data_IF_806552309004
#
_entry.id   IF_806552309004
#
_cell.length_a   1.000
_cell.length_b   1.000
_cell.length_c   1.000
_cell.angle_alpha   90.00
_cell.angle_beta   90.00
_cell.angle_gamma   90.00
#
_symmetry.space_group_name_H-M   'P 1'
#
loop_
_entity.id
_entity.type
_entity.pdbx_description
1 polymer ?
#
# COMPACT_ATOMS: atom_id res chain seq x y z
N UNK A 1 26.96 -16.75 6.71
CA UNK A 1 25.83 -15.99 6.13
C UNK A 1 24.37 -16.55 7.13
N UNK A 2 24.08 -16.45 8.02
CA UNK A 2 22.79 -17.06 8.33
C UNK A 2 21.50 -16.91 7.35
N UNK A 3 21.29 -18.24 6.73
CA UNK A 3 20.15 -18.38 6.04
C UNK A 3 18.76 -18.39 6.92
N UNK A 4 18.22 -17.19 6.36
CA UNK A 4 16.86 -17.00 7.53
C UNK A 4 16.02 -16.68 6.54
N UNK A 5 14.63 -16.44 7.02
CA UNK A 5 13.30 -16.61 6.05
C UNK A 5 13.52 -16.05 5.18
N UNK A 6 13.90 -14.49 5.36
CA UNK A 6 14.03 -14.16 4.16
C UNK A 6 15.31 -14.07 3.31
N UNK A 7 16.05 -14.35 3.27
CA UNK A 7 16.55 -15.53 2.32
C UNK A 7 16.01 -16.14 1.66
N UNK A 8 15.12 -17.17 2.29
CA UNK A 8 14.24 -18.06 1.81
C UNK A 8 13.02 -17.55 0.90
N UNK A 9 12.54 -16.62 1.04
CA UNK A 9 11.48 -15.74 0.36
C UNK A 9 12.12 -14.63 -0.59
N UNK A 10 13.17 -14.35 -0.68
CA UNK A 10 13.46 -13.72 -2.05
C UNK A 10 13.87 -14.72 -2.91
N UNK A 11 14.35 -15.88 -2.81
CA UNK A 11 14.88 -17.20 -3.49
C UNK A 11 13.17 -17.72 -4.04
N UNK A 12 12.41 -17.87 -3.27
CA UNK A 12 11.12 -18.09 -3.98
C UNK A 12 10.21 -17.34 -4.99
N UNK A 13 10.24 -16.20 -4.76
CA UNK A 13 10.03 -15.04 -5.29
C UNK A 13 11.08 -14.77 -6.60
N UNK A 14 12.26 -15.03 -7.08
CA UNK A 14 13.26 -15.34 -7.59
C UNK A 14 12.92 -16.15 -8.60
N UNK A 15 12.31 -17.34 -7.97
CA UNK A 15 11.86 -18.58 -8.94
C UNK A 15 10.93 -18.42 -9.80
N UNK A 16 10.11 -17.90 -8.84
CA UNK A 16 8.44 -17.77 -9.67
C UNK A 16 8.88 -16.67 -10.78
N UNK A 17 9.16 -15.76 -10.65
CA UNK A 17 9.53 -14.78 -11.59
C UNK A 17 10.18 -14.99 -13.18
N UNK A 18 11.65 -16.36 -12.30
CA UNK A 18 11.91 -17.09 -13.20
C UNK A 18 11.24 -18.06 -14.45
N UNK A 19 10.36 -18.62 -13.70
CA UNK A 19 8.81 -19.36 -14.11
C UNK A 19 8.04 -18.70 -14.84
N UNK A 20 8.09 -17.61 -14.67
CA UNK A 20 7.20 -16.57 -15.85
C UNK A 20 7.73 -16.09 -17.03
N UNK A 21 9.23 -16.66 -17.19
CA UNK A 21 9.83 -15.90 -18.46
C UNK A 21 10.18 -17.26 -19.48
N UNK A 22 10.47 -18.23 -18.56
CA UNK A 22 10.43 -19.80 -19.51
C UNK A 22 9.95 -20.51 -19.84
N UNK A 23 9.78 -21.41 -20.84
CA UNK A 23 9.20 -22.44 -21.75
C UNK A 23 8.72 -23.63 -20.73
N UNK A 24 7.87 -24.15 -21.16
CA UNK A 24 6.93 -24.91 -21.13
C UNK A 24 7.39 -26.32 -19.94
N UNK A 25 8.64 -26.93 -20.17
CA UNK A 25 9.14 -28.02 -18.80
C UNK A 25 9.84 -27.43 -18.13
N UNK A 26 11.03 -26.10 -18.38
CA UNK A 26 11.70 -25.86 -17.38
C UNK A 26 10.44 -24.32 -16.22
N UNK A 27 9.40 -24.38 -16.91
CA UNK A 27 8.62 -23.68 -15.78
C UNK A 27 8.33 -24.62 -15.00
N UNK A 28 7.89 -25.89 -14.71
CA UNK A 28 7.26 -26.62 -14.18
C UNK A 28 8.22 -26.88 -13.25
N UNK A 29 9.68 -27.18 -13.04
CA UNK A 29 10.70 -27.55 -12.32
C UNK A 29 11.01 -26.40 -11.41
N UNK A 30 10.84 -24.78 -12.37
CA UNK A 30 11.20 -23.62 -11.46
C UNK A 30 9.89 -23.33 -10.09
N UNK A 31 8.48 -23.67 -11.07
CA UNK A 31 7.72 -23.75 -9.85
C UNK A 31 7.72 -24.51 -9.04
N UNK A 32 8.15 -25.83 -8.87
CA UNK A 32 8.70 -26.32 -7.42
C UNK A 32 9.27 -26.05 -6.86
N UNK A 33 10.37 -25.52 -7.64
CA UNK A 33 11.32 -24.91 -6.66
C UNK A 33 11.08 -23.55 -6.13
N UNK A 34 9.83 -22.91 -6.71
CA UNK A 34 9.49 -21.57 -6.07
C UNK A 34 8.62 -21.92 -4.71
N UNK A 35 7.83 -23.07 -5.14
CA UNK A 35 7.15 -23.59 -3.70
C UNK A 35 7.82 -24.17 -2.78
N UNK A 36 8.73 -24.78 -2.57
CA UNK A 36 9.28 -25.44 -1.61
C UNK A 36 10.09 -24.33 -0.89
N UNK A 37 10.36 -23.07 -1.78
CA UNK A 37 11.58 -21.95 -1.03
C UNK A 37 10.51 -21.21 -0.16
N UNK A 38 9.22 -21.16 -0.53
CA UNK A 38 8.12 -20.78 -0.02
C UNK A 38 7.91 -21.09 1.30
N UNK A 39 7.87 -22.65 1.35
CA UNK A 39 7.27 -23.06 2.32
C UNK A 39 8.53 -23.15 3.73
N UNK A 40 9.26 -23.43 2.91
CA UNK A 40 10.66 -23.05 3.92
C UNK A 40 10.64 -21.85 4.45
N UNK A 41 10.18 -20.33 3.91
CA UNK A 41 10.37 -19.31 4.05
C UNK A 41 9.40 -19.13 5.22
N UNK A 42 8.19 -19.87 4.85
CA UNK A 42 6.63 -19.72 5.98
C UNK A 42 7.04 -20.31 7.15
N UNK A 43 7.62 -21.44 7.50
CA UNK A 43 8.36 -22.26 8.71
C UNK A 43 8.98 -21.71 9.33
N UNK A 44 10.27 -20.88 8.72
CA UNK A 44 11.29 -20.68 9.04
C UNK A 44 10.77 -18.74 9.73
N UNK A 45 9.94 -18.32 9.02
CA UNK A 45 9.00 -16.88 9.27
C UNK A 45 8.35 -16.82 10.71
N UNK A 46 7.66 -18.42 10.41
CA UNK A 46 6.42 -18.59 12.03
C UNK A 46 7.18 -18.86 12.65
N UNK A 47 8.46 -19.89 12.43
CA UNK A 47 9.29 -20.02 13.83
C UNK A 47 10.24 -18.64 14.31
N UNK A 48 10.37 -17.62 13.46
CA UNK A 48 11.18 -16.03 13.95
C UNK A 48 9.97 -15.64 14.83
N UNK A 49 8.23 -15.29 14.67
CA UNK A 49 7.63 -14.88 15.23
C UNK A 49 7.49 -15.36 16.41
N UNK A 50 7.54 -16.51 16.59
CA UNK A 50 7.47 -17.79 18.07
C UNK A 50 8.41 -17.42 18.89
N UNK A 51 9.40 -17.80 18.65
CA UNK A 51 10.99 -17.34 19.37
C UNK A 51 11.15 -15.78 20.09
N UNK A 52 10.69 -15.11 18.67
CA UNK A 52 11.38 -13.63 19.25
C UNK A 52 10.34 -12.26 19.11
N UNK A 53 8.81 -12.72 19.37
CA UNK A 53 7.93 -11.64 19.32
C UNK A 53 8.13 -10.16 20.26
N UNK A 54 8.56 -10.59 21.26
CA UNK A 54 8.91 -9.72 22.74
C UNK A 54 9.71 -8.83 21.99
N UNK A 55 11.13 -9.10 21.13
CA UNK A 55 12.19 -9.11 21.27
C UNK A 55 12.20 -7.76 19.29
N UNK A 56 10.93 -8.51 18.58
CA UNK A 56 10.55 -7.63 17.35
C UNK A 56 10.49 -6.44 17.61
N UNK A 57 9.63 -5.78 18.70
CA UNK A 57 9.15 -4.59 18.63
C UNK A 57 10.49 -3.40 19.62
N UNK A 58 11.37 -4.04 19.82
CA UNK A 58 12.13 -3.35 20.43
C UNK A 58 13.64 -3.62 19.56
N UNK A 59 13.42 -3.90 18.63
CA UNK A 59 14.34 -3.77 17.58
C UNK A 59 14.15 -3.39 15.84
N UNK A 60 14.18 -2.29 15.94
CA UNK A 60 14.07 -1.52 14.04
C UNK A 60 14.57 -2.85 13.31
N UNK A 61 15.68 -3.37 13.24
CA UNK A 61 16.40 -4.55 11.93
C UNK A 61 15.54 -5.25 12.32
N UNK A 62 14.99 -5.58 13.15
CA UNK A 62 14.27 -7.09 13.32
C UNK A 62 12.65 -6.71 12.59
N UNK A 63 12.53 -5.56 13.08
CA UNK A 63 10.91 -5.02 12.39
C UNK A 63 11.37 -4.96 10.91
N UNK A 64 12.24 -4.75 10.71
CA UNK A 64 12.41 -4.18 9.16
C UNK A 64 12.77 -5.59 8.39
N UNK A 65 13.54 -6.58 8.96
CA UNK A 65 13.46 -8.21 8.49
C UNK A 65 11.96 -8.81 8.34
N UNK A 66 11.24 -8.55 9.62
CA UNK A 66 9.78 -9.23 9.45
C UNK A 66 9.24 -8.06 8.32
N UNK A 67 8.92 -7.42 8.39
CA UNK A 67 8.32 -6.68 6.91
C UNK A 67 8.53 -6.44 5.83
N UNK A 68 10.03 -7.29 5.60
CA UNK A 68 10.24 -7.40 4.51
C UNK A 68 10.11 -8.66 3.68
N UNK A 69 10.40 -9.45 4.54
CA UNK A 69 9.84 -10.95 4.64
C UNK A 69 8.51 -10.74 4.19
N UNK A 70 7.37 -10.59 5.29
CA UNK A 70 5.61 -10.22 4.64
C UNK A 70 5.93 -9.88 3.51
N UNK A 71 6.04 -8.53 3.54
CA UNK A 71 6.51 -8.03 1.84
C UNK A 71 6.63 -9.17 0.67
N UNK A 72 7.50 -9.78 0.78
CA UNK A 72 8.16 -10.56 -0.08
C UNK A 72 7.08 -11.96 -0.57
N UNK A 73 6.39 -12.55 0.83
CA UNK A 73 6.01 -13.58 1.08
C UNK A 73 3.95 -13.21 0.27
N UNK A 74 3.88 -11.94 0.39
CA UNK A 74 2.53 -11.21 0.32
C UNK A 74 2.76 -11.28 -1.45
N UNK A 75 4.23 -10.53 -2.29
CA UNK A 75 4.29 -10.67 -3.64
C UNK A 75 4.34 -12.52 -3.76
N UNK A 76 4.60 -13.00 -3.50
CA UNK A 76 4.67 -14.48 -3.86
C UNK A 76 3.72 -14.72 -4.22
N UNK A 77 2.41 -14.40 -3.23
CA UNK A 77 1.05 -15.27 -3.20
C UNK A 77 0.19 -14.32 -4.12
N UNK A 78 0.57 -12.81 -4.57
CA UNK A 78 -0.10 -12.05 -5.81
C UNK A 78 -0.04 -12.40 -7.14
N UNK A 79 1.53 -12.64 -6.97
CA UNK A 79 1.81 -13.06 -8.28
C UNK A 79 1.51 -14.95 -8.86
N UNK A 80 1.15 -15.41 -7.77
CA UNK A 80 0.57 -17.05 -8.10
C UNK A 80 -0.95 -16.77 -8.51
N UNK A 81 -1.48 -15.42 -8.60
CA UNK A 81 -3.00 -15.37 -8.80
C UNK A 81 -3.61 -15.82 -7.42
N UNK A 82 -3.17 -15.72 -6.18
CA UNK A 82 -3.85 -16.13 -5.07
C UNK A 82 -4.87 -15.46 -5.14
N UNK A 83 -6.48 -15.99 -4.63
CA UNK A 83 -7.54 -14.38 -4.19
C UNK A 83 -7.32 -14.01 -2.95
N UNK A 84 -6.88 -15.09 -2.30
CA UNK A 84 -7.23 -14.49 -0.37
C UNK A 84 -5.62 -14.81 0.13
N UNK A 85 -5.41 -15.81 0.22
CA UNK A 85 -3.95 -16.02 0.90
C UNK A 85 -3.18 -15.30 1.33
N UNK A 86 -3.02 -13.90 0.34
CA UNK A 86 -2.12 -13.25 0.54
C UNK A 86 -2.52 -11.98 1.88
N UNK A 87 -4.07 -12.14 2.02
CA UNK A 87 -4.39 -11.64 3.00
C UNK A 87 -3.98 -12.33 4.67
N UNK A 88 -3.79 -13.43 4.72
CA UNK A 88 -3.48 -13.74 5.72
C UNK A 88 -1.95 -13.47 6.16
N UNK A 89 -0.68 -12.64 5.37
CA UNK A 89 -0.10 -12.16 5.15
C UNK A 89 0.17 -11.31 6.30
N UNK A 90 -0.94 -10.42 5.42
CA UNK A 90 -1.19 -9.10 5.76
C UNK A 90 -1.79 -8.61 6.60
N UNK A 91 -3.03 -9.83 7.64
CA UNK A 91 -3.41 -9.51 8.82
C UNK A 91 -2.19 -10.28 10.08
N UNK A 92 -1.34 -10.59 9.44
CA UNK A 92 -0.15 -11.21 10.70
C UNK A 92 0.72 -9.68 10.79
N UNK A 93 0.64 -9.31 9.66
CA UNK A 93 1.56 -7.70 9.53
C UNK A 93 0.98 -7.09 10.40
N UNK A 94 -0.72 -6.43 10.32
CA UNK A 94 -1.35 -5.56 10.95
C UNK A 94 -1.27 -5.60 12.14
N UNK A 95 -1.39 -7.25 12.87
CA UNK A 95 -1.59 -7.33 13.99
C UNK A 95 -0.31 -7.02 14.81
N UNK A 96 0.98 -6.88 14.40
CA UNK A 96 1.97 -6.82 14.47
C UNK A 96 2.17 -4.62 14.89
N UNK A 97 1.57 -4.51 13.46
CA UNK A 97 1.74 -2.87 13.40
C UNK A 97 1.23 -2.14 14.73
N UNK A 98 -0.34 -3.14 15.07
CA UNK A 98 -1.29 -2.35 15.92
C UNK A 98 -0.64 -2.42 17.41
N UNK A 99 0.69 -3.18 17.39
CA UNK A 99 1.59 -3.08 19.18
C UNK A 99 2.31 -1.96 18.97
N UNK A 100 2.54 -1.14 17.53
CA UNK A 100 3.54 -0.04 17.10
C UNK A 100 2.62 1.06 17.13
N UNK A 101 3.50 2.45 17.78
CA UNK A 101 3.03 3.84 17.49
C UNK A 101 3.97 4.29 16.22
N UNK A 102 3.41 5.50 15.59
CA UNK A 102 4.89 6.04 14.44
C UNK A 102 5.41 7.09 15.32
N UNK A 103 5.23 7.31 16.93
CA UNK A 103 5.73 8.39 17.73
C UNK A 103 7.01 7.05 18.33
N UNK A 104 6.72 5.89 18.75
CA UNK A 104 7.62 4.97 19.28
C UNK A 104 8.48 4.60 18.35
N UNK A 105 8.39 4.83 17.16
CA UNK A 105 9.09 3.96 16.11
C UNK A 105 9.87 4.97 15.15
N UNK A 106 9.40 6.12 15.28
CA UNK A 106 10.47 7.53 15.25
C UNK A 106 10.94 8.49 15.83
N UNK A 107 10.80 8.03 17.03
CA UNK A 107 11.27 8.96 18.29
C UNK A 107 13.02 8.91 18.50
N UNK A 108 13.72 9.97 18.43
CA UNK A 108 15.23 10.12 17.54
C UNK A 108 15.65 9.41 19.16
N UNK A 109 15.28 9.88 20.74
CA UNK A 109 15.62 9.54 21.56
C UNK A 109 15.99 8.16 21.96
N UNK A 110 15.61 7.25 21.35
CA UNK A 110 15.95 5.79 21.39
C UNK A 110 16.99 5.15 20.79
N UNK A 111 17.95 5.72 20.33
CA UNK A 111 18.99 5.72 18.92
C UNK A 111 20.08 6.08 19.91
N UNK A 112 20.04 6.81 20.85
CA UNK A 112 21.43 7.40 21.72
C UNK A 112 22.24 6.95 23.17
N UNK A 113 22.14 5.61 22.73
CA UNK A 113 22.69 4.78 23.99
C UNK A 113 24.04 4.16 23.60
N UNK A 114 24.33 4.37 22.42
CA UNK A 114 25.65 3.18 22.06
C UNK A 114 26.74 4.73 21.61
N UNK A 115 27.16 4.46 22.37
CA UNK A 115 28.36 5.92 21.87
C UNK A 115 29.10 5.28 21.27
N UNK A 116 29.38 5.53 19.66
CA UNK A 116 30.72 5.32 19.32
C UNK A 116 30.69 5.83 17.68
N UNK A 117 31.47 7.05 17.81
CA UNK A 117 31.97 7.57 16.30
C UNK A 117 32.25 6.88 15.08
N UNK A 118 32.47 7.28 14.32
CA UNK A 118 33.00 7.08 12.65
C UNK A 118 32.17 5.85 11.78
N UNK A 119 31.98 6.68 10.72
CA UNK A 119 31.90 6.04 9.52
C UNK A 119 30.92 4.96 9.64
N UNK A 120 29.62 4.93 9.98
CA UNK A 120 28.29 4.13 9.33
C UNK A 120 27.24 5.05 9.14
N UNK A 121 26.82 4.76 7.72
CA UNK A 121 25.63 5.37 7.01
C UNK A 121 24.37 5.12 7.53
N UNK A 122 23.71 5.92 8.27
CA UNK A 122 21.89 5.88 8.76
C UNK A 122 21.06 5.55 7.27
N UNK A 123 21.60 4.09 7.68
CA UNK A 123 20.55 3.10 6.32
C UNK A 123 19.88 2.56 7.19
N UNK A 124 19.27 2.25 8.63
CA UNK A 124 18.19 1.31 8.69
C UNK A 124 16.81 2.09 8.95
N UNK A 125 17.00 3.26 8.47
CA UNK A 125 15.76 3.93 9.46
C UNK A 125 14.66 4.20 7.90
N UNK A 126 15.70 4.50 6.77
CA UNK A 126 15.06 4.58 5.46
C UNK A 126 14.16 3.48 4.91
N UNK A 127 14.81 2.50 5.47
CA UNK A 127 14.25 0.95 5.00
C UNK A 127 12.82 0.54 5.64
N UNK A 128 12.95 0.99 6.93
CA UNK A 128 11.94 0.44 7.73
C UNK A 128 10.91 1.71 7.45
N UNK A 129 11.05 2.54 6.75
CA UNK A 129 10.28 4.35 6.80
C UNK A 129 9.27 3.50 5.45
N UNK A 130 10.28 2.95 4.91
CA UNK A 130 9.54 2.55 3.28
C UNK A 130 8.82 1.00 3.36
N UNK A 131 9.24 0.52 4.32
CA UNK A 131 8.29 -0.73 4.84
C UNK A 131 7.03 -0.75 5.51
N UNK A 132 7.24 -0.02 6.40
CA UNK A 132 5.85 0.43 6.93
C UNK A 132 4.99 1.20 5.77
N UNK A 133 5.62 2.26 5.05
CA UNK A 133 4.40 2.84 4.14
C UNK A 133 4.05 1.80 3.45
N UNK A 134 4.89 1.28 2.99
CA UNK A 134 4.27 -0.36 1.61
C UNK A 134 3.00 -1.08 2.33
N UNK A 135 3.04 -1.41 3.63
CA UNK A 135 2.54 -2.01 4.53
C UNK A 135 0.76 -1.30 4.77
N UNK A 136 1.37 0.26 5.07
CA UNK A 136 -0.02 0.91 4.99
C UNK A 136 -0.62 1.22 3.73
N UNK A 137 -0.31 0.88 2.85
CA UNK A 137 -0.77 0.99 1.70
C UNK A 137 -1.13 -0.12 0.70
N UNK A 138 -0.53 -1.30 0.98
CA UNK A 138 -1.17 -2.84 1.09
C UNK A 138 -2.54 -2.94 1.60
N UNK A 139 -2.74 -2.40 3.21
CA UNK A 139 -3.79 -2.33 3.62
C UNK A 139 -5.06 -1.66 3.20
N UNK A 140 -4.54 0.23 2.90
CA UNK A 140 -4.90 0.78 2.17
C UNK A 140 -6.31 -0.14 0.94
N UNK A 141 -5.19 -0.49 -0.25
CA UNK A 141 -5.81 -1.27 -1.28
C UNK A 141 -6.50 -2.57 -0.98
N UNK A 142 -6.05 -3.27 -0.29
CA UNK A 142 -6.98 -4.24 0.38
C UNK A 142 -8.04 -4.16 0.39
N UNK A 143 -8.77 -2.85 0.81
CA UNK A 143 -10.24 -2.79 1.31
C UNK A 143 -10.99 -2.52 0.22
N UNK A 144 -10.56 -2.19 -1.11
CA UNK A 144 -11.09 -1.98 -2.18
C UNK A 144 -12.33 -3.15 -2.78
N UNK A 145 -11.10 -4.04 -3.26
CA UNK A 145 -11.19 -5.55 -3.40
C UNK A 145 -12.25 -6.15 -2.93
N UNK A 146 -12.25 -6.11 -1.50
CA UNK A 146 -12.43 -6.60 -0.47
C UNK A 146 -13.67 -6.44 0.25
N UNK A 147 -14.14 -5.09 0.13
CA UNK A 147 -15.12 -4.52 1.16
C UNK A 147 -14.65 -4.17 2.22
N UNK A 148 -13.96 -4.29 2.72
CA UNK A 148 -13.22 -3.95 3.94
C UNK A 148 -12.69 -2.88 4.27
N UNK A 149 -12.69 -2.08 5.60
CA UNK A 149 -12.26 -1.03 6.23
C UNK A 149 -10.65 -1.23 6.42
N UNK A 150 -9.72 -0.15 6.35
CA UNK A 150 -8.71 0.07 6.69
C UNK A 150 -8.38 -0.53 8.29
N UNK A 151 -7.25 -1.53 8.75
CA UNK A 151 -7.39 -2.45 10.03
C UNK A 151 -6.50 -0.94 10.50
N UNK A 152 -5.77 -0.88 9.96
CA UNK A 152 -4.15 0.22 10.25
C UNK A 152 -4.83 1.97 10.78
N UNK A 153 -4.34 2.37 11.86
CA UNK A 153 -4.03 3.61 12.06
C UNK A 153 -3.66 5.19 11.00
N UNK A 154 -4.90 4.65 9.48
CA UNK A 154 -3.42 5.40 8.14
C UNK A 154 -3.42 6.60 8.46
N UNK A 155 -4.24 7.25 8.74
CA UNK A 155 -4.69 8.50 9.48
C UNK A 155 -3.18 8.93 10.12
N UNK A 156 -2.50 8.32 11.07
CA UNK A 156 -2.14 8.55 11.94
C UNK A 156 -0.18 8.80 11.47
N UNK A 157 -0.62 7.41 10.54
CA UNK A 157 0.83 6.88 10.10
C UNK A 157 1.15 7.70 9.26
N UNK A 158 0.13 8.23 8.21
CA UNK A 158 0.48 9.36 6.83
C UNK A 158 -0.06 10.17 7.28
N UNK A 159 -0.36 10.93 8.45
CA UNK A 159 0.53 12.07 8.86
C UNK A 159 1.96 12.89 9.28
N UNK A 160 2.45 11.88 9.72
CA UNK A 160 3.94 11.47 9.99
C UNK A 160 4.85 12.40 8.95
N UNK A 161 6.20 12.75 9.04
CA UNK A 161 6.50 13.57 8.05
C UNK A 161 7.56 12.14 7.44
N UNK A 162 7.96 10.93 8.25
CA UNK A 162 9.07 10.13 8.25
C UNK A 162 8.05 8.69 6.69
N UNK A 163 6.61 8.94 6.77
CA UNK A 163 5.76 7.89 5.31
C UNK A 163 5.68 8.84 4.87
N UNK A 164 5.59 8.61 3.53
CA UNK A 164 5.97 9.60 2.71
C UNK A 164 5.59 8.24 1.86
N UNK A 165 4.36 8.39 1.17
CA UNK A 165 3.83 6.97 0.09
C UNK A 165 4.36 7.69 -0.95
N UNK A 166 4.59 9.05 -1.33
CA UNK A 166 5.09 9.61 -2.26
C UNK A 166 5.98 8.82 -3.24
N UNK A 167 6.86 8.79 -2.17
CA UNK A 167 8.36 7.91 -2.71
C UNK A 167 8.35 6.65 -2.81
N UNK A 168 7.57 6.13 -2.44
CA UNK A 168 7.11 4.56 -2.99
C UNK A 168 6.03 4.49 -4.11
N UNK A 169 5.06 5.08 -4.46
CA UNK A 169 4.03 5.53 -5.28
C UNK A 169 3.83 6.16 -6.16
N UNK A 170 4.68 7.43 -6.25
CA UNK A 170 4.54 8.53 -6.60
C UNK A 170 3.04 9.51 -6.65
N UNK A 171 2.44 8.91 -4.87
CA UNK A 171 1.20 9.11 -4.87
C UNK A 171 1.35 9.96 -3.38
N UNK A 172 0.58 11.43 -3.29
CA UNK A 172 0.71 12.15 -2.29
C UNK A 172 -0.56 11.01 -0.76
N UNK A 173 0.26 11.95 0.39
CA UNK A 173 -0.19 11.23 1.48
C UNK A 173 -1.65 11.53 1.36
N UNK A 174 -2.18 12.47 1.08
CA UNK A 174 -3.72 12.86 1.47
C UNK A 174 -4.27 11.91 -0.07
N UNK A 175 -4.05 11.49 -0.75
CA UNK A 175 -5.25 10.34 -1.71
C UNK A 175 -5.50 9.31 -1.00
N UNK A 176 -4.28 9.24 0.00
CA UNK A 176 -3.85 7.55 0.64
C UNK A 176 -5.14 7.59 1.46
N UNK A 177 -4.73 8.70 2.17
CA UNK A 177 -6.12 9.06 3.71
C UNK A 177 -7.12 9.58 2.66
N UNK A 178 -7.52 9.89 1.59
CA UNK A 178 -9.03 9.76 1.04
C UNK A 178 -9.02 8.51 0.82
N UNK A 179 -8.56 7.28 -0.05
CA UNK A 179 -8.79 6.21 -0.09
C UNK A 179 -9.32 5.02 1.08
N UNK A 180 -8.54 5.88 2.19
CA UNK A 180 -9.18 4.96 3.04
C UNK A 180 -10.41 5.82 4.16
N UNK A 181 -10.79 6.90 3.35
CA UNK A 181 -12.39 7.76 3.62
C UNK A 181 -12.93 6.79 3.17
N UNK A 182 -12.97 6.97 1.64
CA UNK A 182 -13.57 6.09 0.75
C UNK A 182 -13.88 4.49 1.21
N UNK A 183 -12.94 3.42 1.20
CA UNK A 183 -13.56 2.27 2.06
C UNK A 183 -14.24 2.74 3.59
N UNK A 184 -14.02 3.42 4.30
CA UNK A 184 -14.87 3.48 5.35
C UNK A 184 -16.37 3.29 5.54
N UNK A 185 -16.28 4.78 4.05
CA UNK A 185 -17.90 5.13 3.50
C UNK A 185 -18.25 3.96 2.95
N UNK A 186 -17.72 3.20 1.93
CA UNK A 186 -18.30 2.25 1.45
C UNK A 186 -19.06 1.30 2.35
N UNK A 187 -18.21 1.04 3.46
CA UNK A 187 -18.28 -0.34 4.26
C UNK A 187 -19.77 0.01 5.43
N UNK A 188 -19.60 1.57 5.43
CA UNK A 188 -20.76 1.94 6.15
C UNK A 188 -21.81 2.10 5.68
N UNK A 189 -21.90 2.33 4.63
CA UNK A 189 -23.10 2.48 3.61
C UNK A 189 -23.81 0.95 3.14
N UNK A 190 -23.19 0.36 3.12
CA UNK A 190 -23.57 -1.37 2.60
C UNK A 190 -23.93 -2.04 4.04
N UNK A 191 -23.49 -1.84 5.54
CA UNK A 191 -24.14 -1.83 6.49
C UNK A 191 -25.33 -1.10 6.93
N UNK A 192 -25.72 0.02 6.97
CA UNK A 192 -26.35 0.58 6.63
C UNK A 192 -27.43 0.38 5.88
N UNK A 193 -27.30 -0.13 4.55
CA UNK A 193 -28.81 -0.51 3.99
C UNK A 193 -28.77 -1.82 4.16
N UNK A 194 -28.22 -2.57 4.66
CA UNK A 194 -28.68 -4.15 5.60
C UNK A 194 -29.25 -3.94 6.59
N UNK A 195 -29.08 -2.78 7.70
CA UNK A 195 -29.70 -2.83 8.46
C UNK A 195 -31.28 -2.21 8.20
N UNK A 196 -31.20 -1.77 6.65
CA UNK A 196 -32.39 -0.53 6.65
C UNK A 196 -32.66 0.78 7.44
N UNK A 197 -31.49 0.94 7.50
CA UNK A 197 -31.24 2.06 8.08
C UNK A 197 -30.57 3.54 7.32
N UNK A 198 -30.69 3.34 5.93
CA UNK A 198 -29.59 4.02 5.62
C UNK A 198 -30.24 5.36 5.16
N UNK A 199 -29.66 6.89 5.67
CA UNK A 199 -30.02 7.77 5.67
C UNK A 199 -29.22 8.15 4.64
N UNK A 200 -29.70 9.09 3.32
CA UNK A 200 -29.37 9.79 1.92
C UNK A 200 -29.54 10.62 2.38
N UNK A 201 -29.44 11.72 3.33
CA UNK A 201 -29.14 12.52 3.82
C UNK A 201 -27.82 13.21 4.70
N UNK A 202 -27.43 11.88 5.31
CA UNK A 202 -26.06 11.29 6.03
C UNK A 202 -24.92 10.99 5.36
N UNK A 203 -25.37 9.93 3.94
CA UNK A 203 -24.67 9.44 3.23
C UNK A 203 -24.21 10.82 1.65
N UNK A 204 -25.23 11.73 1.41
CA UNK A 204 -24.87 13.02 0.88
C UNK A 204 -23.87 13.74 1.65
N UNK A 205 -23.94 13.95 3.39
CA UNK A 205 -23.08 14.96 3.72
C UNK A 205 -21.55 13.96 3.84
N UNK A 206 -21.81 12.63 4.31
CA UNK A 206 -20.40 11.90 4.44
C UNK A 206 -19.20 12.08 3.04
N UNK A 207 -20.39 12.16 1.77
CA UNK A 207 -19.82 12.23 0.50
C UNK A 207 -19.31 13.30 -0.35
N UNK A 208 -19.70 14.62 0.71
CA UNK A 208 -19.49 15.82 -0.01
C UNK A 208 -18.43 16.18 1.01
N UNK A 209 -18.26 15.88 2.19
CA UNK A 209 -17.23 16.12 2.50
C UNK A 209 -15.67 15.71 2.42
N UNK A 210 -16.02 14.28 1.89
CA UNK A 210 -14.65 13.81 0.90
C UNK A 210 -14.52 14.38 -0.71
N UNK A 211 -15.64 14.62 -1.39
CA UNK A 211 -15.88 15.27 -2.61
C UNK A 211 -15.03 16.72 -2.64
N UNK A 212 -15.15 17.61 -0.96
CA UNK A 212 -14.81 18.59 -1.03
C UNK A 212 -13.16 18.58 -0.95
N UNK A 213 -12.29 17.91 -0.16
CA UNK A 213 -11.45 17.54 0.00
C UNK A 213 -10.58 17.35 -1.36
N UNK A 214 -11.18 16.50 -1.65
CA UNK A 214 -10.96 15.77 -3.18
C UNK A 214 -10.87 16.97 -4.41
N UNK A 215 -11.37 17.54 -4.42
CA UNK A 215 -11.79 18.89 -5.31
C UNK A 215 -10.12 19.71 -4.63
N UNK A 216 -10.48 20.17 -3.67
CA UNK A 216 -9.44 21.07 -3.44
C UNK A 216 -8.18 20.44 -3.42
N UNK A 217 -7.79 19.16 -3.37
CA UNK A 217 -6.44 18.71 -3.44
C UNK A 217 -6.43 18.96 -4.75
N UNK A 218 -7.02 18.71 -5.72
CA UNK A 218 -6.95 18.29 -7.20
C UNK A 218 -6.64 19.48 -8.04
N UNK A 219 -7.52 20.80 -7.33
CA UNK A 219 -6.93 22.13 -7.91
C UNK A 219 -5.14 23.01 -7.53
N UNK A 220 -5.20 22.43 -6.10
CA UNK A 220 -3.88 23.09 -5.77
C UNK A 220 -2.66 21.82 -6.58
N UNK A 221 -3.10 20.42 -6.64
CA UNK A 221 -2.21 20.14 -7.58
C UNK A 221 -1.66 20.23 -8.83
N UNK A 222 -3.17 20.95 -9.74
CA UNK A 222 -2.99 21.73 -11.07
C UNK A 222 -2.54 22.58 -10.93
N UNK A 223 -2.98 23.76 -10.19
CA UNK A 223 -2.27 25.30 -9.64
C UNK A 223 -0.53 24.79 -9.94
N UNK A 224 0.33 23.81 -8.72
CA UNK A 224 1.54 23.51 -8.81
C UNK A 224 2.48 23.12 -9.68
N UNK A 225 1.47 22.66 -10.80
CA UNK A 225 2.12 21.51 -11.98
C UNK A 225 2.88 22.47 -13.05
N UNK A 226 2.59 23.95 -13.10
CA UNK A 226 3.38 24.42 -13.99
C UNK A 226 4.35 25.30 -13.44
N UNK A 227 4.50 24.90 -12.13
CA UNK A 227 6.14 25.61 -11.37
C UNK A 227 7.51 24.54 -11.32
N UNK A 228 7.03 22.97 -11.44
CA UNK A 228 7.38 21.83 -10.78
C UNK A 228 8.98 21.02 -11.92
N UNK A 229 10.04 20.73 -11.37
CA UNK A 229 10.52 19.51 -12.19
C UNK A 229 10.31 18.56 -12.61
N UNK A 230 10.81 18.05 -13.77
CA UNK A 230 10.39 16.37 -13.53
C UNK A 230 10.17 15.38 -12.95
N UNK A 231 10.85 15.18 -11.54
CA UNK A 231 9.95 14.02 -10.35
C UNK A 231 9.01 14.37 -9.87
N UNK A 232 8.95 15.79 -9.63
CA UNK A 232 7.23 16.20 -9.22
C UNK A 232 6.37 16.86 -9.99
N UNK A 233 6.81 16.85 -11.07
CA UNK A 233 5.67 16.15 -12.29
C UNK A 233 5.02 14.74 -12.40
N UNK A 234 6.21 13.88 -11.88
CA UNK A 234 5.36 12.28 -11.64
C UNK A 234 5.00 12.52 -10.92
N UNK A 235 5.28 12.62 -9.74
CA UNK A 235 4.28 12.89 -8.73
C UNK A 235 2.85 13.47 -8.64
N UNK A 236 2.94 14.27 -9.29
CA UNK A 236 1.79 15.52 -9.37
C UNK A 236 0.84 14.60 -10.24
N UNK A 237 1.24 13.44 -11.76
CA UNK A 237 0.74 13.00 -12.45
C UNK A 237 -0.11 11.93 -11.66
N UNK A 238 0.64 10.89 -11.27
CA UNK A 238 0.17 9.62 -10.60
C UNK A 238 -0.54 10.18 -9.37
N UNK A 239 -0.43 11.14 -8.64
CA UNK A 239 -1.39 11.64 -7.75
C UNK A 239 -2.73 12.31 -8.04
N UNK A 240 -2.67 12.69 -8.76
CA UNK A 240 -3.89 12.96 -10.13
C UNK A 240 -4.57 12.07 -10.67
N UNK A 241 -3.73 10.73 -10.88
CA UNK A 241 -4.59 9.83 -11.69
C UNK A 241 -5.59 8.84 -10.18
N UNK A 242 -4.69 8.58 -8.79
CA UNK A 242 -5.08 7.99 -7.84
C UNK A 242 -6.71 9.26 -7.25
N UNK A 243 -6.39 10.14 -7.62
CA UNK A 243 -7.21 11.37 -6.80
C UNK A 243 -8.37 11.42 -8.42
N UNK A 244 -8.67 11.38 -9.55
CA UNK A 244 -9.47 10.90 -10.39
C UNK A 244 -10.49 9.68 -10.17
N UNK A 245 -9.34 8.47 -9.80
CA UNK A 245 -9.81 7.12 -9.44
C UNK A 245 -10.70 7.47 -8.53
N UNK A 246 -10.56 8.38 -7.08
CA UNK A 246 -11.12 8.33 -5.91
C UNK A 246 -12.61 9.47 -6.40
N UNK A 247 -12.30 9.80 -7.47
CA UNK A 247 -13.86 11.00 -7.89
C UNK A 247 -14.50 9.94 -8.30
N UNK A 248 -14.25 8.85 -9.01
CA UNK A 248 -15.29 7.90 -9.83
C UNK A 248 -15.58 6.82 -8.28
N UNK A 249 -14.72 6.41 -7.67
CA UNK A 249 -15.32 5.58 -6.51
C UNK A 249 -16.06 6.43 -5.95
N UNK A 250 -15.77 7.49 -5.26
CA UNK A 250 -17.06 8.50 -4.61
C UNK A 250 -18.31 8.38 -5.03
N UNK A 251 -18.05 8.73 -6.52
CA UNK A 251 -19.32 8.63 -7.18
C UNK A 251 -19.99 7.12 -7.04
N UNK A 252 -19.64 6.19 -7.34
CA UNK A 252 -20.06 4.76 -7.34
C UNK A 252 -20.29 4.59 -6.09
N UNK A 253 -19.89 4.73 -4.73
CA UNK A 253 -20.53 4.62 -3.34
C UNK A 253 -21.70 5.47 -3.16
N UNK A 254 -21.83 6.29 -3.59
CA UNK A 254 -22.53 7.36 -3.12
C UNK A 254 -24.02 7.53 -4.27
N UNK A 255 -23.98 7.55 -5.28
CA UNK A 255 -24.97 7.12 -6.37
C UNK A 255 -25.33 5.71 -6.87
N UNK A 256 -24.10 4.70 -6.64
CA UNK A 256 -24.57 3.22 -7.20
C UNK A 256 -23.26 3.20 -8.26
N UNK A 257 -22.87 2.05 -8.62
CA UNK A 257 -22.19 1.82 -9.97
C UNK A 257 -22.90 2.04 -11.36
N UNK A 258 -23.61 2.80 -11.73
CA UNK A 258 -24.43 3.04 -12.85
C UNK A 258 -23.69 4.18 -13.86
N UNK A 259 -23.31 3.92 -14.81
CA UNK A 259 -21.95 3.98 -15.66
C UNK A 259 -23.20 5.41 -16.50
N UNK A 260 -24.07 5.32 -16.80
CA UNK A 260 -25.11 6.59 -17.42
C UNK A 260 -25.00 7.84 -17.01
N UNK A 261 -24.16 8.19 -15.41
CA UNK A 261 -24.67 9.38 -14.25
C UNK A 261 -23.71 9.81 -15.56
N UNK A 262 -24.14 11.34 -15.62
CA UNK A 262 -23.02 12.12 -15.91
C UNK A 262 -21.74 12.37 -15.11
N UNK A 263 -21.99 12.55 -13.45
CA UNK A 263 -20.63 12.86 -12.34
C UNK A 263 -19.83 11.69 -13.02
N UNK A 264 -20.53 10.51 -12.97
CA UNK A 264 -19.66 9.06 -13.57
C UNK A 264 -18.70 9.31 -15.17
N UNK A 265 -19.83 9.31 -15.87
CA UNK A 265 -18.67 10.40 -17.23
C UNK A 265 -18.11 10.91 -17.37
N UNK A 266 -18.20 12.49 -16.32
CA UNK A 266 -17.18 13.17 -16.68
C UNK A 266 -16.27 12.80 -15.74
N UNK A 267 -15.67 12.01 -14.76
CA UNK A 267 -14.92 11.62 -13.89
C UNK A 267 -13.89 10.71 -14.66
N UNK A 268 -14.63 9.47 -15.60
CA UNK A 268 -14.01 8.50 -16.21
C UNK A 268 -13.28 9.33 -17.30
N UNK A 269 -14.32 10.12 -18.11
CA UNK A 269 -13.53 10.94 -19.25
C UNK A 269 -12.02 11.72 -18.46
N UNK A 270 -12.12 12.89 -17.69
CA UNK A 270 -11.21 12.98 -17.13
C UNK A 270 -10.18 12.10 -16.63
N UNK A 271 -10.14 11.25 -16.34
CA UNK A 271 -9.15 10.25 -15.99
C UNK A 271 -8.49 9.83 -17.05
N UNK A 272 -9.44 9.40 -18.06
CA UNK A 272 -8.69 9.03 -19.56
C UNK A 272 -7.37 10.11 -19.76
N UNK A 273 -8.67 11.35 -20.29
CA UNK A 273 -7.77 12.66 -20.19
C UNK A 273 -6.52 12.18 -19.76
N UNK A 274 -6.25 12.73 -18.48
CA UNK A 274 -5.04 12.71 -17.75
C UNK A 274 -4.03 11.53 -17.96
N UNK A 275 -4.60 10.29 -18.09
CA UNK A 275 -3.69 9.10 -18.69
C UNK A 275 -3.02 9.22 -20.49
N UNK A 276 -3.99 10.25 -20.95
CA UNK A 276 -3.43 10.31 -22.44
C UNK A 276 -2.48 11.38 -22.37
N UNK A 277 -2.46 12.46 -21.68
CA UNK A 277 -1.42 13.54 -21.20
C UNK A 277 -0.06 13.07 -20.64
N UNK A 278 0.32 11.68 -20.56
CA UNK A 278 1.74 11.37 -19.78
C UNK A 278 2.55 11.81 -20.18
N UNK A 279 3.69 11.87 -19.23
CA UNK A 279 4.66 12.42 -19.15
C UNK A 279 5.63 11.78 -20.37
N UNK A 280 6.46 12.11 -20.81
CA UNK A 280 6.92 11.16 -22.11
C UNK A 280 8.35 10.28 -21.12
N UNK A 281 8.66 10.54 -20.49
CA UNK A 281 9.54 10.13 -19.41
C UNK A 281 9.10 8.71 -18.96
N UNK A 282 7.84 8.44 -18.78
CA UNK A 282 7.34 7.39 -17.79
C UNK A 282 7.11 6.18 -18.91
N UNK A 283 7.69 4.56 -18.38
CA UNK A 283 7.34 3.89 -18.34
C UNK A 283 6.03 2.82 -17.85
N UNK A 284 4.90 2.45 -18.36
CA UNK A 284 3.95 1.71 -17.79
C UNK A 284 4.52 0.20 -17.25
N UNK A 285 5.44 -0.45 -17.25
CA UNK A 285 5.92 -1.66 -17.42
C UNK A 285 5.79 -1.89 -15.47
N UNK A 286 6.28 -0.98 -14.74
CA UNK A 286 5.92 -0.77 -12.96
C UNK A 286 4.70 -0.35 -12.54
N UNK A 287 3.81 -0.20 -13.50
CA UNK A 287 2.26 0.14 -12.34
C UNK A 287 1.43 -0.76 -12.70
N UNK A 288 1.99 -2.15 -12.66
CA UNK A 288 0.92 -3.56 -12.91
C UNK A 288 0.84 -4.00 -11.53
N UNK A 289 1.96 -3.66 -10.13
CA UNK A 289 2.32 -3.70 -8.91
C UNK A 289 0.16 -2.99 -8.57
N UNK A 290 -0.17 -2.20 -8.79
CA UNK A 290 -0.67 -1.52 -7.74
C UNK A 290 -2.24 -0.97 -8.36
N UNK A 291 -2.70 -1.62 -9.65
CA UNK A 291 -3.98 -1.54 -10.60
C UNK A 291 -4.17 -2.59 -10.43
#
# INVERSE_FOLDING_TARGET
MKRGPLYHAVLSLSSLHQSAILGSEEEYQQKEKALEHHSRALREFCKFMSEERGKLLDDNARLAEFLACSLILISCEVFRGAEHNWLLHLDAVICVIHSLSPETVFDARYTSHAGSSVLSHNRPKEGLEFLLATMVSLDLFACLPTGRVPRLLYQQWLRTSEIQVADLLSCENWVMVIIGDLACLGEWKEVQEKDGMLSISELARRGEEIKERLTMGIEKLVLTRDAQENHEAQTSWVTLLFALACVVLLHTIVSGPLPALPEIQSAVSRSIIALQNRPRTYSLTGLVFWF
#
